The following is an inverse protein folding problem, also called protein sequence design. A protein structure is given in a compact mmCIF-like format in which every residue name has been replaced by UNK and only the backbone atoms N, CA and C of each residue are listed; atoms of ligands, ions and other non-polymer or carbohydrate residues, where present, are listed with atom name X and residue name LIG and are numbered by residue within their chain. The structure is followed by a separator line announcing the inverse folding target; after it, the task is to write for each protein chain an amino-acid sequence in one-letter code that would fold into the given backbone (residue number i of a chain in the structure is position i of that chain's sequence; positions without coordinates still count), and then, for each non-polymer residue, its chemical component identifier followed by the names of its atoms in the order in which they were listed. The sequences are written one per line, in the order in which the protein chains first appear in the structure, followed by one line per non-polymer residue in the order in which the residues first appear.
data_IF_132933434336
#
_entry.id   IF_132933434336
#
_cell.length_a   1.000
_cell.length_b   1.000
_cell.length_c   1.000
_cell.angle_alpha   90.00
_cell.angle_beta   90.00
_cell.angle_gamma   90.00
#
_symmetry.space_group_name_H-M   'P 1'
#
loop_
_entity.id
_entity.type
_entity.pdbx_description
1 polymer ?
#
# COMPACT_ATOMS: atom_id res chain seq x y z
N UNK A 1 82.47 11.40 16.84
CA UNK A 1 81.65 10.47 15.96
C UNK A 1 80.22 10.07 17.03
N UNK A 2 79.40 11.05 16.07
CA UNK A 2 77.83 11.05 16.70
C UNK A 2 76.81 12.13 16.33
N UNK A 3 76.78 12.18 14.83
CA UNK A 3 75.67 12.87 14.27
C UNK A 3 74.27 12.62 15.03
N UNK A 4 73.63 13.94 15.77
CA UNK A 4 72.28 13.80 16.34
C UNK A 4 71.28 14.13 14.76
N UNK A 5 71.13 13.41 14.33
CA UNK A 5 69.81 13.53 13.44
C UNK A 5 68.54 13.49 13.35
N UNK A 6 67.92 14.70 13.85
CA UNK A 6 66.38 15.66 14.08
C UNK A 6 65.79 15.06 12.72
N UNK A 7 64.78 14.29 12.91
CA UNK A 7 63.78 14.22 12.01
C UNK A 7 62.72 14.85 12.41
N UNK A 8 62.76 16.35 11.51
CA UNK A 8 61.35 16.77 11.66
C UNK A 8 60.67 16.43 10.71
N UNK A 9 59.71 15.26 11.41
CA UNK A 9 58.41 14.98 10.63
C UNK A 9 57.56 16.16 9.87
N UNK A 10 57.02 16.38 8.84
CA UNK A 10 56.59 17.57 8.23
C UNK A 10 55.19 17.04 8.59
N UNK A 11 54.54 17.50 9.74
CA UNK A 11 53.10 17.14 9.45
C UNK A 11 52.45 17.93 7.82
N UNK A 12 51.87 16.72 7.19
CA UNK A 12 50.92 17.04 5.72
C UNK A 12 50.11 17.10 6.30
N UNK A 13 49.79 18.46 6.78
CA UNK A 13 48.25 19.11 6.89
C UNK A 13 47.32 18.76 5.54
N UNK A 14 46.36 17.64 5.98
CA UNK A 14 45.56 17.44 4.79
C UNK A 14 44.26 18.67 4.72
N UNK A 15 44.30 19.30 3.95
CA UNK A 15 43.82 20.26 3.38
C UNK A 15 42.04 19.84 3.22
N UNK A 16 41.30 19.86 4.62
CA UNK A 16 39.95 19.62 4.67
C UNK A 16 39.44 20.40 3.15
N UNK A 17 38.97 19.34 2.33
CA UNK A 17 38.20 20.06 1.58
C UNK A 17 36.52 20.13 1.84
N UNK A 18 35.91 21.46 2.51
CA UNK A 18 34.55 22.04 2.27
C UNK A 18 33.73 21.90 1.35
N UNK A 19 32.57 21.30 1.44
CA UNK A 19 31.37 21.89 0.81
C UNK A 19 31.45 23.47 0.36
N UNK A 20 31.03 23.78 -1.09
CA UNK A 20 30.51 25.11 -1.03
C UNK A 20 29.37 25.29 -0.51
N UNK A 21 28.45 26.42 -0.40
CA UNK A 21 26.83 26.64 -0.05
C UNK A 21 26.47 26.27 -1.72
N UNK A 22 27.06 26.58 -2.90
CA UNK A 22 26.56 26.87 -4.31
C UNK A 22 26.70 25.32 -4.80
N UNK A 23 27.27 24.04 -4.18
CA UNK A 23 26.92 22.45 -4.65
C UNK A 23 25.64 22.17 -3.79
N UNK A 24 25.48 22.92 -2.49
CA UNK A 24 24.16 22.33 -1.80
C UNK A 24 23.36 23.02 -2.28
N UNK A 25 23.34 24.54 -2.79
CA UNK A 25 22.11 24.70 -3.37
C UNK A 25 21.20 23.50 -4.55
N UNK A 26 22.65 23.73 -5.61
CA UNK A 26 22.29 22.96 -7.13
C UNK A 26 21.97 21.41 -6.60
N UNK A 27 22.21 20.97 -5.12
CA UNK A 27 21.88 19.52 -5.05
C UNK A 27 20.47 19.68 -4.77
N UNK A 28 20.00 20.78 -3.98
CA UNK A 28 18.97 20.57 -3.31
C UNK A 28 17.47 21.16 -4.44
N UNK A 29 18.44 21.37 -5.67
CA UNK A 29 17.44 22.15 -6.84
C UNK A 29 16.79 20.65 -7.41
N UNK A 30 18.34 19.86 -7.68
CA UNK A 30 17.89 18.35 -8.13
C UNK A 30 17.20 17.49 -7.60
N UNK A 31 17.38 17.40 -6.20
CA UNK A 31 16.37 16.69 -5.37
C UNK A 31 14.97 17.66 -5.37
N UNK A 32 14.20 18.69 -5.52
CA UNK A 32 13.34 19.30 -5.68
C UNK A 32 12.70 18.72 -6.98
N UNK A 33 13.07 18.76 -8.31
CA UNK A 33 13.02 18.22 -9.37
C UNK A 33 12.08 16.84 -9.66
N UNK A 34 13.54 15.97 -8.96
CA UNK A 34 13.03 14.47 -8.37
C UNK A 34 11.92 14.15 -7.98
N UNK A 35 11.88 14.77 -6.41
CA UNK A 35 10.98 15.10 -5.27
C UNK A 35 9.44 15.12 -5.74
N UNK A 36 9.28 15.87 -7.05
CA UNK A 36 7.85 16.63 -7.53
C UNK A 36 7.31 15.20 -8.72
N UNK A 37 8.01 14.50 -8.93
CA UNK A 37 8.00 13.75 -9.98
C UNK A 37 7.49 12.30 -9.03
N UNK A 38 8.51 11.76 -8.16
CA UNK A 38 8.63 10.70 -7.76
C UNK A 38 8.10 10.89 -6.32
N UNK A 39 7.06 11.59 -5.59
CA UNK A 39 6.67 11.44 -4.78
C UNK A 39 5.01 11.27 -4.98
N UNK A 40 4.47 11.76 -6.17
CA UNK A 40 2.84 11.66 -6.40
C UNK A 40 2.67 9.96 -7.35
N UNK A 41 3.76 9.71 -8.30
CA UNK A 41 3.92 8.61 -8.39
C UNK A 41 4.48 7.32 -7.35
N UNK A 42 4.61 7.28 -6.45
CA UNK A 42 4.93 6.32 -5.64
C UNK A 42 3.59 6.54 -4.56
N UNK A 43 2.92 7.37 -4.48
CA UNK A 43 1.70 7.45 -3.74
C UNK A 43 0.72 6.86 -4.10
N UNK A 44 0.43 6.52 -5.78
CA UNK A 44 -0.35 6.04 -6.77
C UNK A 44 -0.14 4.73 -6.74
N UNK A 45 1.62 4.07 -6.56
CA UNK A 45 1.88 3.01 -7.08
C UNK A 45 0.86 2.12 -5.20
N UNK A 46 1.34 2.34 -3.87
CA UNK A 46 0.77 2.26 -2.98
C UNK A 46 -0.50 2.21 -3.15
N UNK A 47 -1.28 2.76 -3.22
CA UNK A 47 -2.57 2.79 -3.35
C UNK A 47 -2.85 1.70 -4.37
N UNK A 48 -2.66 1.83 -5.44
CA UNK A 48 -2.83 0.78 -6.47
C UNK A 48 -2.60 -0.77 -6.32
N UNK A 49 -1.71 -1.07 -5.25
CA UNK A 49 -1.00 -2.37 -4.14
C UNK A 49 -2.03 -2.84 -3.47
N UNK A 50 -2.29 -1.37 -2.46
CA UNK A 50 -3.47 -2.04 -1.62
C UNK A 50 -5.09 -2.27 -1.95
N UNK A 51 -5.50 -1.48 -3.65
CA UNK A 51 -6.45 -2.01 -3.87
C UNK A 51 -6.10 -3.57 -4.40
N UNK A 52 -5.35 -3.82 -5.09
CA UNK A 52 -4.99 -4.79 -5.57
C UNK A 52 -4.96 -6.30 -4.44
N UNK A 53 -4.41 -5.60 -3.41
CA UNK A 53 -5.06 -6.88 -2.67
C UNK A 53 -6.23 -7.06 -1.93
N UNK A 54 -7.13 -5.75 -1.60
CA UNK A 54 -8.70 -6.00 -1.33
C UNK A 54 -9.20 -6.38 -2.42
N UNK A 55 -8.97 -6.34 -3.51
CA UNK A 55 -9.46 -7.03 -4.18
C UNK A 55 -9.26 -8.68 -4.42
N UNK A 56 -8.08 -9.15 -4.02
CA UNK A 56 -7.54 -10.60 -3.51
C UNK A 56 -8.73 -10.97 -2.78
N UNK A 57 -8.81 -10.16 -1.33
CA UNK A 57 -9.61 -10.54 -0.29
C UNK A 57 -10.98 -10.82 -0.62
N UNK A 58 -11.99 -9.91 -1.78
CA UNK A 58 -13.26 -9.90 -1.77
C UNK A 58 -13.13 -11.48 -2.98
N UNK A 59 -12.35 -11.78 -3.69
CA UNK A 59 -12.05 -12.87 -4.78
C UNK A 59 -12.03 -14.39 -3.56
N UNK A 60 -11.13 -13.99 -2.66
CA UNK A 60 -11.07 -15.06 -1.50
C UNK A 60 -12.20 -15.50 -0.80
N UNK A 61 -13.22 -14.33 -0.22
CA UNK A 61 -14.53 -14.21 0.59
C UNK A 61 -15.45 -14.84 -0.58
N UNK A 62 -15.50 -14.23 -1.74
CA UNK A 62 -16.84 -14.97 -2.77
C UNK A 62 -16.46 -16.56 -2.51
N UNK A 63 -14.99 -16.95 -2.59
CA UNK A 63 -14.58 -18.28 -2.66
C UNK A 63 -15.16 -19.17 -1.59
N UNK A 64 -14.93 -18.59 -0.31
CA UNK A 64 -15.42 -19.20 1.24
C UNK A 64 -16.95 -19.08 1.14
N UNK A 65 -17.80 -18.08 0.60
CA UNK A 65 -18.97 -17.98 0.87
C UNK A 65 -19.39 -19.10 -0.45
N UNK A 66 -19.05 -19.11 -1.37
CA UNK A 66 -19.83 -20.81 -2.71
C UNK A 66 -19.34 -22.12 -1.91
N UNK A 67 -18.28 -22.04 -1.06
CA UNK A 67 -18.28 -23.44 -0.09
C UNK A 67 -19.50 -23.19 1.12
N UNK A 68 -19.52 -22.10 1.77
CA UNK A 68 -20.46 -22.37 2.45
C UNK A 68 -21.64 -22.66 1.57
N UNK A 69 -22.09 -21.84 0.75
CA UNK A 69 -23.45 -22.47 0.12
C UNK A 69 -23.47 -23.43 -0.23
N UNK A 70 -22.43 -24.55 -0.92
CA UNK A 70 -22.44 -26.02 -1.16
C UNK A 70 -22.96 -26.91 -0.12
N UNK A 71 -22.24 -26.54 1.07
CA UNK A 71 -22.57 -27.10 2.49
C UNK A 71 -23.99 -26.69 3.24
N UNK A 72 -24.52 -25.49 3.28
CA UNK A 72 -25.81 -25.31 3.54
C UNK A 72 -27.00 -24.89 3.06
N UNK A 73 -26.55 -24.90 1.48
CA UNK A 73 -27.72 -24.53 0.90
C UNK A 73 -27.97 -22.91 0.89
N UNK A 74 -26.77 -21.77 1.55
CA UNK A 74 -27.69 -20.52 1.63
C UNK A 74 -25.92 -20.10 2.40
N UNK A 75 -25.94 -18.17 1.86
CA UNK A 75 -24.84 -17.40 2.42
C UNK A 75 -24.93 -16.87 3.47
N UNK A 76 -26.41 -17.29 4.49
CA UNK A 76 -26.25 -17.24 6.12
C UNK A 76 -25.62 -17.69 6.49
N UNK A 77 -25.06 -16.89 7.77
CA UNK A 77 -24.58 -17.50 8.74
C UNK A 77 -23.02 -18.62 8.69
N UNK A 78 -22.75 -18.13 7.38
CA UNK A 78 -21.10 -18.06 7.35
C UNK A 78 -20.07 -17.95 7.72
N UNK A 79 -19.77 -18.12 9.20
CA UNK A 79 -18.92 -17.63 9.71
C UNK A 79 -17.42 -17.88 9.62
N UNK A 80 -17.44 -18.66 8.37
CA UNK A 80 -15.70 -18.83 8.11
C UNK A 80 -15.68 -17.25 6.99
N UNK A 81 -16.47 -17.16 6.18
CA UNK A 81 -16.26 -15.82 5.30
C UNK A 81 -16.09 -14.65 6.57
N UNK A 82 -17.32 -14.24 7.60
CA UNK A 82 -17.12 -13.34 8.58
C UNK A 82 -15.67 -13.42 9.11
N UNK A 83 -15.21 -14.20 9.68
CA UNK A 83 -13.69 -14.57 10.31
C UNK A 83 -12.80 -14.09 9.24
N UNK A 84 -12.89 -14.74 8.56
CA UNK A 84 -11.51 -14.28 7.53
C UNK A 84 -11.76 -12.73 6.82
N UNK A 85 -13.03 -12.15 6.92
CA UNK A 85 -12.65 -11.00 6.28
C UNK A 85 -12.55 -9.69 8.07
N UNK A 86 -12.63 -10.11 8.85
CA UNK A 86 -12.32 -9.72 10.21
C UNK A 86 -10.73 -9.44 10.06
N UNK A 87 -10.14 -10.51 9.57
CA UNK A 87 -8.75 -11.07 9.52
C UNK A 87 -8.28 -10.11 8.67
N UNK A 88 -8.74 -9.57 7.89
CA UNK A 88 -7.98 -9.08 7.02
C UNK A 88 -7.90 -7.34 7.00
N UNK A 89 -9.08 -7.00 7.88
CA UNK A 89 -10.07 -5.78 7.94
C UNK A 89 -8.64 -4.99 9.00
N UNK A 90 -8.32 -3.79 8.10
CA UNK A 90 -7.51 -2.84 8.59
C UNK A 90 -7.77 -1.50 8.97
N UNK A 91 -7.05 -0.21 9.17
CA UNK A 91 -6.85 1.25 9.04
C UNK A 91 -7.01 1.53 7.58
N UNK A 92 -7.09 1.01 6.39
CA UNK A 92 -7.37 1.35 5.32
C UNK A 92 -8.01 0.91 4.60
N UNK A 93 -8.61 -0.28 4.89
CA UNK A 93 -9.79 -1.24 4.22
C UNK A 93 -10.75 -1.83 5.51
N UNK A 94 -12.01 -1.86 5.46
CA UNK A 94 -12.96 -2.70 6.20
C UNK A 94 -13.51 -3.42 5.40
N UNK A 95 -13.68 -4.43 5.45
CA UNK A 95 -14.79 -5.78 4.57
C UNK A 95 -15.03 -5.79 5.23
N UNK A 96 -16.59 -5.96 4.56
CA UNK A 96 -17.90 -6.62 4.88
C UNK A 96 -18.68 -7.48 4.01
N UNK A 97 -20.07 -8.06 4.76
CA UNK A 97 -21.12 -8.76 3.70
C UNK A 97 -22.46 -8.02 4.26
N UNK A 98 -22.80 -7.63 2.60
CA UNK A 98 -23.83 -6.97 3.01
C UNK A 98 -25.24 -7.66 2.65
N UNK A 99 -26.27 -8.01 3.54
CA UNK A 99 -27.45 -8.97 3.10
C UNK A 99 -27.10 -10.38 2.67
N UNK A 100 -25.86 -11.06 2.95
CA UNK A 100 -26.07 -12.54 2.54
C UNK A 100 -27.91 -13.33 3.02
N UNK A 101 -28.61 -13.87 2.31
CA UNK A 101 -29.15 -14.59 2.24
C UNK A 101 -29.32 -16.20 1.52
N UNK A 102 -30.33 -16.88 1.50
CA UNK A 102 -30.10 -17.91 0.55
C UNK A 102 -29.69 -17.90 -0.36
N UNK A 103 -30.01 -16.87 -1.22
CA UNK A 103 -29.65 -17.05 -2.97
C UNK A 103 -28.92 -15.82 -3.52
N UNK A 104 -28.28 -14.73 -2.33
CA UNK A 104 -27.54 -13.08 -3.17
C UNK A 104 -26.35 -13.43 -1.29
N UNK A 105 -25.67 -12.70 -1.75
CA UNK A 105 -24.37 -11.75 -0.71
C UNK A 105 -23.44 -10.76 -1.97
N UNK A 106 -23.59 -9.47 -0.93
CA UNK A 106 -22.48 -9.01 -1.58
C UNK A 106 -21.41 -8.31 -0.72
N UNK A 107 -20.00 -8.44 -0.79
CA UNK A 107 -19.13 -8.24 -0.22
C UNK A 107 -18.54 -7.38 -0.50
N UNK A 108 -18.20 -6.17 0.14
CA UNK A 108 -17.74 -4.80 0.24
C UNK A 108 -16.40 -4.64 1.05
N UNK A 109 -15.64 -3.37 0.17
CA UNK A 109 -14.29 -3.34 0.89
C UNK A 109 -14.41 -1.58 1.08
N UNK A 110 -14.39 -1.23 1.91
CA UNK A 110 -14.55 0.30 2.04
C UNK A 110 -13.17 0.78 2.64
N UNK A 111 -12.82 2.22 2.05
CA UNK A 111 -11.44 2.40 2.08
C UNK A 111 -11.87 3.81 3.06
N UNK A 112 -11.42 4.27 3.98
CA UNK A 112 -12.08 5.54 4.86
C UNK A 112 -10.60 6.43 4.81
N UNK A 113 -9.71 6.43 4.11
CA UNK A 113 -8.87 7.47 3.59
C UNK A 113 -8.95 8.31 2.24
N UNK A 114 -8.34 9.51 2.46
CA UNK A 114 -8.66 10.65 1.19
C UNK A 114 -7.25 10.05 0.31
N UNK A 115 -6.71 9.12 0.39
CA UNK A 115 -5.68 8.93 -0.55
C UNK A 115 -6.23 7.64 -1.60
N UNK A 116 -7.64 6.78 -1.61
CA UNK A 116 -8.40 6.38 -2.81
C UNK A 116 -8.55 7.75 -3.89
N UNK A 117 -8.24 7.03 -5.16
CA UNK A 117 -9.40 7.99 -5.89
C UNK A 117 -10.57 7.93 -5.99
N UNK A 118 -11.23 9.28 -5.89
CA UNK A 118 -12.60 9.90 -6.15
C UNK A 118 -13.68 8.97 -6.36
N UNK A 119 -14.82 8.25 -6.27
CA UNK A 119 -15.27 6.79 -6.50
C UNK A 119 -14.89 5.79 -7.01
N UNK A 120 -14.03 5.70 -6.06
CA UNK A 120 -13.61 4.07 -6.06
C UNK A 120 -13.24 3.83 -4.40
N UNK A 121 -13.86 4.42 -3.38
CA UNK A 121 -13.66 4.38 -2.27
C UNK A 121 -14.34 3.18 -1.63
N UNK A 122 -15.05 2.40 -2.23
CA UNK A 122 -15.90 1.09 -1.90
C UNK A 122 -15.67 0.41 -2.82
N UNK A 123 -15.38 -1.03 -3.18
CA UNK A 123 -15.38 -1.98 -4.00
C UNK A 123 -16.37 -2.78 -3.52
N UNK A 124 -17.43 -3.73 -4.12
CA UNK A 124 -18.04 -4.70 -3.86
C UNK A 124 -18.13 -5.37 -4.97
N UNK A 125 -18.23 -6.49 -5.08
CA UNK A 125 -18.98 -8.05 -5.43
C UNK A 125 -19.89 -8.98 -4.93
N UNK A 126 -20.50 -8.93 -5.81
CA UNK A 126 -21.86 -9.64 -5.86
C UNK A 126 -21.71 -11.20 -6.45
N UNK A 127 -22.75 -12.18 -5.73
CA UNK A 127 -22.89 -13.28 -5.96
C UNK A 127 -23.00 -13.86 -7.46
N UNK A 128 -23.45 -12.87 -8.02
CA UNK A 128 -23.41 -12.73 -9.61
C UNK A 128 -22.39 -12.65 -10.82
N UNK A 129 -21.09 -12.49 -9.91
CA UNK A 129 -20.07 -11.80 -10.34
C UNK A 129 -20.12 -10.37 -10.82
N UNK A 130 -20.96 -9.45 -10.49
CA UNK A 130 -20.81 -8.23 -10.86
C UNK A 130 -19.99 -7.54 -9.69
N UNK A 131 -18.80 -6.60 -10.51
CA UNK A 131 -17.95 -5.40 -9.31
C UNK A 131 -18.73 -4.38 -9.46
N UNK A 132 -18.95 -3.41 -8.78
CA UNK A 132 -18.86 -2.02 -9.12
C UNK A 132 -18.12 -0.96 -7.58
N UNK A 133 -17.44 -0.17 -8.36
CA UNK A 133 -17.52 0.59 -9.60
C UNK A 133 -16.47 -0.11 -10.62
N UNK A 134 -17.62 -0.37 -11.78
CA UNK A 134 -16.19 -1.22 -12.93
C UNK A 134 -15.14 -0.08 -13.26
N UNK A 135 -14.90 1.08 -13.10
CA UNK A 135 -13.91 1.79 -13.61
C UNK A 135 -12.68 1.24 -12.45
N UNK A 136 -12.89 1.02 -11.14
CA UNK A 136 -11.85 0.95 -10.05
C UNK A 136 -11.51 -0.61 -10.25
N UNK A 137 -11.84 -1.74 -10.55
CA UNK A 137 -11.98 -3.04 -10.67
C UNK A 137 -10.96 -3.50 -11.44
#
# INVERSE_FOLDING_TARGET
MSYVFERRAGDVSKHQRGFTLIELLIAVVIIGIIASIAYPSYTRYVERSQRAEAKAVLMETASILERCYTNNYSYENCTAAEQYLDSQSNDLYMFDTIGPSAGSYTVSATSEKSRVKTGCETLELHSNGDRTPRDCW
#
